data_IF_312234883287
#
_entry.id   IF_312234883287
#
_cell.length_a   1.000
_cell.length_b   1.000
_cell.length_c   1.000
_cell.angle_alpha   90.00
_cell.angle_beta   90.00
_cell.angle_gamma   90.00
#
_symmetry.space_group_name_H-M   'P 1'
#
loop_
_entity.id
_entity.type
_entity.pdbx_description
1 polymer ?
#
# COMPACT_ATOMS: atom_id res chain seq x y z
N UNK A 1 71.84 -26.39 13.93
CA UNK A 1 72.04 -26.68 12.31
C UNK A 1 71.48 -25.28 11.50
N UNK A 2 72.30 -23.87 11.46
CA UNK A 2 71.43 -22.62 11.36
C UNK A 2 71.77 -22.40 9.48
N UNK A 3 71.10 -21.59 8.69
CA UNK A 3 70.95 -21.47 7.47
C UNK A 3 69.90 -20.24 7.55
N UNK A 4 71.15 -18.86 7.34
CA UNK A 4 71.21 -17.22 6.94
C UNK A 4 70.64 -17.06 5.24
N UNK A 5 69.46 -16.88 5.03
CA UNK A 5 69.81 -16.77 3.64
C UNK A 5 69.28 -15.28 3.35
N UNK A 6 70.50 -14.16 2.93
CA UNK A 6 69.91 -13.05 2.84
C UNK A 6 69.57 -12.88 1.41
N UNK A 7 68.69 -11.45 1.05
CA UNK A 7 67.70 -11.53 -0.04
C UNK A 7 67.96 -10.06 0.32
N UNK A 8 68.44 -9.46 -1.17
CA UNK A 8 68.92 -8.45 -1.51
C UNK A 8 67.46 -7.54 -1.77
N UNK A 9 67.63 -6.16 -1.36
CA UNK A 9 66.39 -5.14 -1.79
C UNK A 9 66.88 -4.65 -3.08
N UNK A 10 65.89 -4.81 -3.66
CA UNK A 10 65.65 -3.71 -4.85
C UNK A 10 64.52 -2.86 -5.19
N UNK A 11 65.30 -1.61 -5.24
CA UNK A 11 63.95 -0.50 -4.68
C UNK A 11 63.92 0.00 -6.39
N UNK A 12 62.27 -0.87 -6.02
CA UNK A 12 61.63 0.30 -7.34
C UNK A 12 61.12 1.37 -6.98
N UNK A 13 60.80 2.67 -7.94
CA UNK A 13 60.61 3.97 -7.92
C UNK A 13 59.50 3.87 -8.54
N UNK A 14 57.67 3.95 -8.02
CA UNK A 14 56.95 3.71 -9.14
C UNK A 14 56.53 5.38 -8.36
N UNK A 15 56.32 6.17 -9.70
CA UNK A 15 55.57 7.34 -9.29
C UNK A 15 54.08 7.25 -9.28
N UNK A 16 53.71 7.04 -7.55
CA UNK A 16 52.58 7.05 -7.76
C UNK A 16 51.88 8.81 -8.01
N UNK A 17 51.10 8.13 -9.31
CA UNK A 17 50.03 9.82 -9.54
C UNK A 17 48.71 9.33 -8.60
N UNK A 18 48.99 10.26 -7.12
CA UNK A 18 47.32 10.25 -6.95
C UNK A 18 46.20 11.00 -7.42
N UNK A 19 45.84 10.28 -8.14
CA UNK A 19 44.37 11.15 -9.01
C UNK A 19 43.32 11.35 -7.71
N UNK A 20 43.54 12.69 -7.48
CA UNK A 20 42.20 13.13 -6.34
C UNK A 20 40.72 13.01 -7.43
N UNK A 21 40.41 12.09 -7.09
CA UNK A 21 38.95 11.97 -7.05
C UNK A 21 38.36 12.76 -6.46
N UNK A 22 37.96 14.38 -6.84
CA UNK A 22 37.18 15.18 -6.29
C UNK A 22 35.72 14.48 -6.65
N UNK A 23 35.36 13.80 -5.21
CA UNK A 23 33.59 13.74 -4.56
C UNK A 23 33.16 15.35 -5.26
N UNK A 24 32.51 15.91 -6.21
CA UNK A 24 32.11 16.90 -6.63
C UNK A 24 30.73 16.50 -5.45
N UNK A 25 30.94 17.17 -4.31
CA UNK A 25 29.65 17.38 -3.34
C UNK A 25 28.65 18.19 -4.46
N UNK A 26 27.58 17.68 -4.55
CA UNK A 26 26.51 18.25 -5.25
C UNK A 26 26.01 19.62 -4.24
N UNK A 27 25.77 20.44 -5.21
CA UNK A 27 25.69 21.80 -4.20
C UNK A 27 23.76 21.75 -4.16
N UNK A 28 23.13 21.41 -2.70
CA UNK A 28 21.86 21.63 -2.24
C UNK A 28 21.14 22.66 -2.98
N UNK A 29 21.51 23.41 -3.80
CA UNK A 29 20.96 24.78 -4.52
C UNK A 29 21.21 24.90 -6.06
N UNK A 30 20.76 23.21 -6.63
CA UNK A 30 20.45 23.40 -8.33
C UNK A 30 19.46 23.04 -8.66
N UNK A 31 18.38 23.67 -7.78
CA UNK A 31 17.20 24.16 -8.26
C UNK A 31 16.55 22.15 -9.04
N UNK A 32 17.21 21.63 -9.25
CA UNK A 32 16.66 20.33 -9.53
C UNK A 32 15.43 19.75 -9.14
N UNK A 33 13.92 19.16 -9.46
CA UNK A 33 13.83 18.12 -8.96
C UNK A 33 14.16 16.95 -8.58
N UNK A 34 14.14 16.56 -7.41
CA UNK A 34 14.77 15.11 -6.98
C UNK A 34 13.63 14.25 -6.92
N UNK A 35 13.96 12.73 -7.69
CA UNK A 35 12.74 12.06 -7.39
C UNK A 35 12.86 10.47 -7.28
N UNK A 36 12.22 9.80 -6.15
CA UNK A 36 12.70 8.45 -5.76
C UNK A 36 11.55 7.32 -6.64
N UNK A 37 11.80 6.14 -6.97
CA UNK A 37 11.37 5.23 -7.55
C UNK A 37 10.18 5.10 -6.30
N UNK A 38 8.73 4.42 -6.49
CA UNK A 38 7.56 3.88 -5.86
C UNK A 38 8.14 2.81 -4.60
N UNK A 39 9.60 1.75 -5.21
CA UNK A 39 9.79 0.55 -4.44
C UNK A 39 11.03 1.21 -3.34
N UNK A 40 11.23 2.47 -3.57
CA UNK A 40 12.59 2.83 -3.02
C UNK A 40 12.33 2.24 -1.18
N UNK A 41 13.23 2.19 -0.36
CA UNK A 41 13.09 1.32 0.52
C UNK A 41 12.83 2.38 2.03
N UNK A 42 12.51 3.76 1.70
CA UNK A 42 12.77 4.74 2.50
C UNK A 42 11.12 4.74 2.55
N UNK A 43 9.98 4.18 1.48
CA UNK A 43 8.77 4.58 1.15
C UNK A 43 8.01 3.15 1.69
N UNK A 44 7.14 3.01 2.79
CA UNK A 44 6.45 1.79 3.31
C UNK A 44 5.06 1.76 2.89
N UNK A 45 4.83 0.57 2.48
CA UNK A 45 3.06 0.31 2.56
C UNK A 45 2.96 -0.72 3.50
N UNK A 46 1.54 -0.08 3.69
CA UNK A 46 0.66 -0.98 4.72
C UNK A 46 -0.67 -1.40 3.93
N UNK A 47 -0.48 -3.04 4.27
CA UNK A 47 -1.51 -3.90 3.26
C UNK A 47 -1.01 -4.44 2.27
N UNK A 48 -1.89 -5.03 1.49
CA UNK A 48 -1.25 -5.62 -0.09
C UNK A 48 -1.24 -5.08 -1.28
N UNK A 49 0.37 -4.93 -1.77
CA UNK A 49 0.30 -4.36 -2.66
C UNK A 49 1.49 -5.41 -3.60
N UNK A 50 1.59 -5.06 -4.74
CA UNK A 50 2.14 -5.58 -6.15
C UNK A 50 3.20 -4.65 -6.44
N UNK A 51 4.67 -5.32 -6.43
CA UNK A 51 5.76 -4.19 -7.09
C UNK A 51 5.96 -5.10 -8.75
N UNK A 52 6.17 -4.36 -9.40
CA UNK A 52 5.89 -4.31 -11.00
C UNK A 52 7.51 -4.68 -11.80
N UNK A 53 7.89 -4.88 -12.90
CA UNK A 53 9.18 -4.98 -13.06
C UNK A 53 10.01 -3.55 -13.06
N UNK A 54 8.56 -2.70 -13.18
CA UNK A 54 9.14 -1.29 -13.59
C UNK A 54 9.53 -0.51 -12.32
N UNK A 55 9.92 -1.14 -10.69
CA UNK A 55 9.69 -0.66 -9.55
C UNK A 55 8.23 0.19 -8.76
N UNK A 56 7.05 0.66 -10.12
CA UNK A 56 5.71 1.13 -9.72
C UNK A 56 5.47 -0.07 -8.85
N UNK A 57 4.55 0.09 -7.55
CA UNK A 57 3.91 -0.31 -6.42
C UNK A 57 2.85 -0.37 -6.92
N UNK A 58 1.72 -1.09 -7.09
CA UNK A 58 -0.06 -1.41 -7.54
C UNK A 58 -0.11 -1.72 -6.72
N UNK A 59 -1.95 -1.07 -6.03
CA UNK A 59 -2.30 -0.75 -4.84
C UNK A 59 -3.65 -1.70 -5.75
N UNK A 60 -4.51 -2.21 -4.98
CA UNK A 60 -5.80 -3.11 -5.23
C UNK A 60 -7.17 -2.61 -3.97
N UNK A 61 -6.43 -3.28 -3.16
CA UNK A 61 -7.13 -3.38 -2.22
C UNK A 61 -7.28 -2.37 -1.46
N UNK A 62 -8.59 -1.80 -0.59
CA UNK A 62 -8.94 -0.51 0.24
C UNK A 62 -8.39 -0.52 1.34
N UNK A 63 -7.91 0.32 1.66
CA UNK A 63 -7.49 0.82 3.18
C UNK A 63 -5.62 0.71 2.69
N UNK A 64 -5.06 0.57 1.65
CA UNK A 64 -3.52 0.29 1.46
C UNK A 64 -3.59 1.78 1.62
N UNK A 65 -2.15 1.78 2.74
CA UNK A 65 -1.68 3.02 2.98
C UNK A 65 -0.08 3.37 2.84
N UNK A 66 0.16 4.07 1.79
CA UNK A 66 1.57 4.61 1.57
C UNK A 66 2.58 5.69 2.35
N UNK A 67 3.32 5.09 3.27
CA UNK A 67 4.02 6.09 4.46
C UNK A 67 5.39 6.38 3.85
N UNK A 68 5.38 7.71 4.16
CA UNK A 68 6.89 8.65 4.07
C UNK A 68 7.17 9.24 4.29
N UNK A 69 8.49 9.87 4.79
CA UNK A 69 8.93 11.04 5.45
C UNK A 69 9.93 11.35 4.92
N UNK A 70 9.91 12.83 4.67
CA UNK A 70 11.12 13.91 3.44
C UNK A 70 11.73 14.91 4.41
N UNK A 71 12.57 15.51 3.98
CA UNK A 71 12.79 16.97 4.00
C UNK A 71 12.44 17.76 3.02
N UNK A 72 11.42 18.99 2.78
CA UNK A 72 11.27 19.99 1.36
C UNK A 72 10.03 21.16 1.85
N UNK A 73 9.75 21.66 0.84
CA UNK A 73 8.59 22.19 0.39
C UNK A 73 7.38 21.52 -0.12
N UNK A 74 7.63 20.67 -1.01
CA UNK A 74 6.67 20.01 -1.51
C UNK A 74 7.06 19.14 -1.97
N UNK A 75 5.70 17.90 -2.14
CA UNK A 75 5.54 16.24 -2.70
C UNK A 75 4.39 16.41 -3.46
N UNK A 76 4.98 15.47 -4.16
CA UNK A 76 4.29 15.22 -5.57
C UNK A 76 4.55 13.99 -5.99
N UNK A 77 3.03 13.14 -6.11
CA UNK A 77 3.04 11.79 -6.52
C UNK A 77 2.78 11.57 -8.01
N UNK A 78 3.71 10.97 -8.51
CA UNK A 78 3.40 10.30 -9.81
C UNK A 78 2.61 9.22 -9.73
N UNK A 79 1.64 8.85 -10.48
CA UNK A 79 0.78 7.58 -10.86
C UNK A 79 -0.02 7.44 -11.63
N UNK A 80 -0.29 5.93 -11.82
CA UNK A 80 -1.27 5.74 -13.14
C UNK A 80 -2.59 5.08 -12.71
N UNK A 81 -3.83 5.63 -12.70
CA UNK A 81 -5.31 5.30 -12.24
C UNK A 81 -5.43 4.80 -13.35
N UNK A 82 -5.88 3.67 -12.54
CA UNK A 82 -6.89 2.13 -13.93
C UNK A 82 -8.40 3.18 -14.25
N UNK A 83 -8.88 4.02 -13.69
CA UNK A 83 -9.84 4.42 -13.82
C UNK A 83 -10.17 5.70 -13.26
N UNK A 84 -11.22 6.73 -13.66
CA UNK A 84 -11.49 7.76 -13.36
C UNK A 84 -12.01 8.06 -11.67
N UNK A 85 -12.12 9.03 -10.71
CA UNK A 85 -12.55 8.81 -9.37
C UNK A 85 -11.97 7.77 -8.50
N UNK A 86 -10.69 7.74 -8.75
CA UNK A 86 -10.00 7.21 -7.89
C UNK A 86 -9.33 7.87 -6.09
N UNK A 87 -9.46 7.69 -5.21
CA UNK A 87 -9.27 8.69 -4.06
C UNK A 87 -8.39 8.03 -3.08
N UNK A 88 -7.29 8.75 -2.42
CA UNK A 88 -6.84 8.81 -1.20
C UNK A 88 -6.81 10.06 -0.20
N UNK A 89 -6.82 9.38 0.98
CA UNK A 89 -7.43 10.10 2.39
C UNK A 89 -5.34 10.54 2.39
N UNK A 90 -5.96 11.98 2.43
CA UNK A 90 -3.44 12.56 2.19
C UNK A 90 -3.46 12.85 3.70
N UNK A 91 -2.48 12.43 4.72
CA UNK A 91 -2.31 13.27 5.75
C UNK A 91 -0.97 13.54 6.19
N UNK A 92 -1.01 14.75 6.38
CA UNK A 92 0.67 15.16 6.34
C UNK A 92 1.01 15.72 7.91
N UNK A 93 1.92 15.39 8.35
CA UNK A 93 2.13 15.65 9.58
C UNK A 93 0.86 15.65 10.69
N UNK A 94 0.09 14.49 10.67
CA UNK A 94 -0.94 14.05 11.80
C UNK A 94 -1.77 14.46 11.51
N UNK A 95 -1.52 15.55 10.51
CA UNK A 95 -3.64 16.74 9.91
C UNK A 95 -4.74 15.85 9.61
N UNK A 96 -5.66 16.07 9.76
CA UNK A 96 -6.81 15.84 9.31
C UNK A 96 -7.17 15.85 7.80
N UNK A 97 -7.22 14.91 7.21
CA UNK A 97 -6.71 14.51 6.13
C UNK A 97 -7.16 15.03 5.07
N UNK A 98 -7.02 15.64 3.67
CA UNK A 98 -7.36 16.03 2.39
C UNK A 98 -7.59 15.12 1.83
N UNK A 99 -8.88 15.18 0.63
CA UNK A 99 -9.23 14.58 -0.10
C UNK A 99 -8.05 14.73 -1.50
N UNK A 100 -7.64 13.80 -2.06
CA UNK A 100 -6.37 13.69 -3.25
C UNK A 100 -7.24 12.88 -4.52
N UNK A 101 -7.93 13.57 -5.56
CA UNK A 101 -8.47 12.44 -6.52
C UNK A 101 -7.53 12.48 -7.63
N UNK A 102 -7.53 11.13 -7.99
CA UNK A 102 -6.63 10.79 -9.60
C UNK A 102 -7.46 10.51 -10.52
N UNK A 103 -7.19 11.16 -11.72
CA UNK A 103 -8.17 10.67 -13.12
C UNK A 103 -7.45 9.36 -13.74
N UNK A 104 -8.39 8.72 -14.85
CA UNK A 104 -7.54 7.75 -15.65
C UNK A 104 -6.45 7.82 -16.05
N UNK A 105 -5.53 7.01 -16.30
CA UNK A 105 -3.86 7.31 -16.77
C UNK A 105 -3.11 7.55 -15.82
N UNK A 106 -2.19 8.00 -16.43
CA UNK A 106 -0.83 8.91 -15.42
C UNK A 106 -1.23 9.96 -15.25
N UNK A 107 -0.90 10.50 -14.15
CA UNK A 107 -0.75 11.65 -13.68
C UNK A 107 0.83 12.17 -13.02
N UNK A 108 0.65 13.73 -12.68
CA UNK A 108 1.31 14.09 -11.42
C UNK A 108 0.21 14.85 -10.34
N UNK A 109 0.41 14.49 -9.33
CA UNK A 109 -0.58 14.80 -8.24
C UNK A 109 -0.09 15.61 -6.95
N UNK A 110 0.01 16.54 -6.49
CA UNK A 110 0.38 17.63 -5.61
C UNK A 110 -0.07 17.00 -4.53
N UNK A 111 1.04 16.30 -3.44
CA UNK A 111 0.04 15.82 -2.51
C UNK A 111 0.20 16.95 -1.17
N UNK A 112 1.33 17.98 -1.35
CA UNK A 112 1.72 19.09 -0.58
C UNK A 112 2.21 20.24 -1.23
N UNK A 113 2.19 21.11 -0.69
CA UNK A 113 2.80 22.42 -0.91
C UNK A 113 3.11 23.70 0.11
N UNK A 114 4.07 23.78 0.05
CA UNK A 114 4.09 24.81 1.86
C UNK A 114 5.46 26.01 1.11
N UNK A 115 5.30 27.10 2.17
CA UNK A 115 6.15 28.07 1.80
C UNK A 115 8.13 28.17 2.05
N UNK A 116 7.83 26.84 2.96
CA UNK A 116 9.09 26.78 3.39
C UNK A 116 9.90 25.21 3.18
N UNK A 117 10.81 24.84 3.32
CA UNK A 117 11.12 23.40 3.86
C UNK A 117 11.48 23.24 5.25
N UNK A 118 10.72 22.15 5.45
CA UNK A 118 10.71 21.29 6.52
C UNK A 118 11.20 19.87 6.25
N UNK A 119 10.89 19.14 7.23
CA UNK A 119 10.84 17.44 7.37
C UNK A 119 9.07 17.37 7.82
N UNK A 120 8.93 16.42 7.17
CA UNK A 120 7.27 16.25 6.85
C UNK A 120 7.35 14.52 6.56
N UNK A 121 6.18 13.96 7.36
CA UNK A 121 5.72 12.74 7.52
C UNK A 121 4.29 12.72 6.72
N UNK A 122 3.88 11.84 5.86
CA UNK A 122 3.09 12.17 5.19
C UNK A 122 2.62 10.20 4.91
N UNK A 123 1.16 10.24 4.91
CA UNK A 123 0.87 8.89 5.18
C UNK A 123 -0.91 9.32 3.92
N UNK A 124 -1.22 8.18 2.64
CA UNK A 124 -1.80 8.17 1.34
C UNK A 124 -2.75 7.16 2.00
N UNK A 125 -3.79 7.21 2.47
CA UNK A 125 -4.76 6.11 2.33
C UNK A 125 -5.86 5.92 0.96
N UNK A 126 -5.39 4.86 0.47
CA UNK A 126 -6.47 4.58 -0.71
C UNK A 126 -8.15 3.79 -0.13
N UNK A 127 -9.05 4.85 -0.79
CA UNK A 127 -10.14 5.04 -0.12
C UNK A 127 -11.62 3.95 -0.75
N UNK A 128 -10.60 3.55 -2.08
CA UNK A 128 -11.70 3.17 -3.06
C UNK A 128 -11.65 1.56 -2.99
N UNK A 129 -13.19 1.04 -2.87
CA UNK A 129 -13.31 -0.44 -3.10
C UNK A 129 -12.49 -1.03 -4.39
N UNK A 130 -12.17 -2.69 -4.02
CA UNK A 130 -11.54 -3.52 -4.87
C UNK A 130 -12.43 -3.24 -6.07
N UNK A 131 -13.54 -3.45 -6.13
CA UNK A 131 -13.79 -3.02 -7.87
C UNK A 131 -13.69 -2.08 -8.81
N UNK A 132 -13.40 -1.02 -8.45
CA UNK A 132 -13.62 0.24 -8.45
C UNK A 132 -11.89 1.00 -9.08
N UNK A 133 -10.85 -0.37 -9.48
CA UNK A 133 -9.83 0.18 -9.95
C UNK A 133 -8.32 -0.16 -9.39
N UNK A 134 -7.79 -0.40 -9.81
CA UNK A 134 -6.58 -0.47 -9.41
C UNK A 134 -5.49 1.08 -9.73
N UNK A 135 -4.75 1.28 -8.53
CA UNK A 135 -3.50 2.60 -8.50
C UNK A 135 -1.80 2.02 -8.65
N UNK A 136 -1.07 2.54 -9.78
CA UNK A 136 -0.16 2.35 -9.66
C UNK A 136 0.46 3.16 -9.04
N UNK A 137 1.49 3.57 -7.80
CA UNK A 137 2.56 4.55 -7.24
C UNK A 137 3.61 4.30 -8.18
N UNK A 138 4.00 5.15 -8.83
CA UNK A 138 5.45 4.84 -9.78
C UNK A 138 6.77 5.70 -9.12
N UNK A 139 6.51 6.83 -8.45
CA UNK A 139 7.26 7.49 -7.40
C UNK A 139 6.91 8.93 -6.91
N UNK A 140 8.12 9.53 -6.33
CA UNK A 140 7.76 10.57 -5.93
C UNK A 140 8.85 11.71 -5.79
N UNK A 141 8.15 12.79 -6.30
CA UNK A 141 9.04 13.85 -6.27
C UNK A 141 9.11 15.29 -5.35
N UNK A 142 9.93 15.35 -5.27
CA UNK A 142 10.55 16.87 -4.01
C UNK A 142 10.73 18.19 -4.74
N UNK A 143 10.33 19.22 -4.47
CA UNK A 143 10.84 20.25 -4.61
C UNK A 143 12.27 20.50 -4.27
N UNK A 144 12.85 21.72 -4.66
CA UNK A 144 14.61 22.28 -4.87
C UNK A 144 15.25 21.63 -3.73
N UNK A 145 15.91 20.65 -3.34
CA UNK A 145 16.59 20.60 -2.29
C UNK A 145 15.97 19.81 -1.43
N UNK A 146 14.96 18.99 -1.97
CA UNK A 146 13.89 18.14 -1.26
C UNK A 146 15.18 16.46 -1.37
N UNK A 147 14.54 15.83 -0.08
CA UNK A 147 14.76 14.38 -0.35
C UNK A 147 14.05 13.47 0.87
N UNK A 148 14.04 12.15 0.59
CA UNK A 148 13.66 11.54 1.19
C UNK A 148 14.04 11.25 2.47
N UNK A 149 13.75 10.82 3.46
CA UNK A 149 14.35 10.70 4.83
C UNK A 149 14.20 9.25 5.21
N UNK A 150 14.78 8.90 6.49
CA UNK A 150 15.00 7.32 6.42
C UNK A 150 13.13 7.09 6.82
N UNK A 151 13.27 5.77 6.80
CA UNK A 151 11.59 5.02 6.33
C UNK A 151 10.99 5.30 7.81
N UNK A 152 9.51 5.87 7.69
CA UNK A 152 8.58 5.53 8.99
C UNK A 152 8.48 4.29 9.74
N UNK A 153 8.50 4.22 10.94
CA UNK A 153 7.83 2.86 11.75
C UNK A 153 6.74 2.73 11.59
N UNK A 154 6.30 1.63 11.04
CA UNK A 154 5.15 1.11 11.66
C UNK A 154 4.82 0.59 12.84
N UNK A 155 3.62 0.63 13.62
CA UNK A 155 2.95 0.06 14.59
C UNK A 155 3.37 -1.06 14.55
N UNK A 156 3.75 -2.05 15.77
CA UNK A 156 4.20 -3.93 15.78
C UNK A 156 2.76 -4.46 15.56
N UNK A 157 1.89 -3.53 16.13
CA UNK A 157 0.56 -4.94 16.04
C UNK A 157 -0.15 -5.29 14.65
N UNK A 158 -0.70 -5.74 14.36
CA UNK A 158 -0.96 -5.91 12.98
C UNK A 158 -2.52 -6.67 12.83
N UNK A 159 -3.50 -6.04 12.41
CA UNK A 159 -5.34 -6.40 12.01
C UNK A 159 -5.35 -6.72 10.79
N UNK A 160 -5.77 -7.74 10.46
CA UNK A 160 -6.79 -8.23 9.72
C UNK A 160 -8.30 -7.88 9.32
N UNK A 161 -8.93 -7.38 8.58
CA UNK A 161 -10.29 -7.99 8.26
C UNK A 161 -10.57 -8.61 7.09
N UNK A 162 -11.44 -9.36 6.75
CA UNK A 162 -11.72 -10.25 5.56
C UNK A 162 -13.39 -10.23 5.70
N UNK A 163 -13.88 -9.66 4.10
CA UNK A 163 -14.82 -9.06 3.88
C UNK A 163 -15.23 -8.35 3.04
N UNK A 164 -16.78 -8.20 2.69
CA UNK A 164 -17.43 -7.19 1.89
C UNK A 164 -16.90 -5.92 1.53
N UNK A 165 -18.64 -5.26 0.81
CA UNK A 165 -18.52 -3.81 0.79
C UNK A 165 -18.52 -3.13 2.31
N UNK A 166 -19.10 -3.41 3.55
CA UNK A 166 -19.52 -3.02 4.60
C UNK A 166 -17.43 -2.78 5.46
N UNK A 167 -16.91 -4.00 5.25
CA UNK A 167 -15.46 -3.89 4.88
C UNK A 167 -14.57 -3.18 4.85
N UNK A 168 -15.16 -2.73 3.32
CA UNK A 168 -14.51 -2.03 2.06
C UNK A 168 -14.35 -0.21 2.60
N UNK A 169 -15.73 0.04 3.65
CA UNK A 169 -16.02 1.46 3.87
C UNK A 169 -17.37 1.99 3.03
N UNK A 170 -17.95 0.93 2.20
CA UNK A 170 -18.67 1.56 1.32
C UNK A 170 -20.06 2.55 1.84
N UNK A 171 -20.19 3.56 1.81
CA UNK A 171 -21.18 4.71 2.06
C UNK A 171 -20.64 5.20 3.55
N UNK A 172 -19.62 4.95 3.72
CA UNK A 172 -19.04 6.13 5.22
C UNK A 172 -18.19 6.81 5.13
N UNK A 173 -18.32 7.62 4.07
CA UNK A 173 -18.46 9.14 3.74
C UNK A 173 -19.69 9.62 2.83
N UNK A 174 -20.86 9.30 3.10
CA UNK A 174 -21.70 9.63 2.29
C UNK A 174 -22.36 10.70 2.94
N UNK A 175 -22.88 11.90 1.99
CA UNK A 175 -22.95 13.17 2.39
C UNK A 175 -24.87 13.10 2.17
N UNK A 176 -25.76 13.50 2.69
CA UNK A 176 -26.98 13.43 2.13
C UNK A 176 -27.30 14.71 0.93
N UNK A 177 -27.86 13.96 -0.33
CA UNK A 177 -28.36 14.41 -1.40
C UNK A 177 -27.11 14.17 -2.50
N UNK A 178 -26.31 13.60 -2.54
CA UNK A 178 -25.14 12.70 -3.48
C UNK A 178 -25.32 11.77 -3.71
N UNK A 179 -25.48 11.32 -4.89
CA UNK A 179 -26.04 9.79 -5.71
C UNK A 179 -25.18 9.05 -4.86
N UNK A 180 -26.17 8.04 -4.31
CA UNK A 180 -25.83 6.94 -3.88
C UNK A 180 -24.56 5.91 -4.15
N UNK A 181 -24.35 6.03 -5.59
CA UNK A 181 -23.51 5.28 -6.21
C UNK A 181 -22.26 5.90 -6.58
N UNK A 182 -22.04 7.58 -6.05
CA UNK A 182 -20.89 8.35 -6.33
C UNK A 182 -19.83 7.42 -5.69
N UNK A 183 -18.73 7.24 -6.14
CA UNK A 183 -17.20 6.66 -5.54
C UNK A 183 -16.78 7.18 -4.62
N UNK A 184 -16.84 8.29 -4.36
CA UNK A 184 -16.89 9.53 -3.20
C UNK A 184 -17.43 9.04 -1.73
N UNK A 185 -18.58 8.46 -1.95
CA UNK A 185 -18.86 7.64 -0.77
C UNK A 185 -18.46 6.50 0.03
N UNK A 186 -17.17 5.95 -0.64
CA UNK A 186 -16.39 5.12 -0.19
C UNK A 186 -15.12 5.71 0.62
N UNK A 187 -15.12 5.20 2.00
CA UNK A 187 -13.88 5.68 2.24
C UNK A 187 -13.76 4.53 3.63
N UNK A 188 -12.51 3.75 2.65
CA UNK A 188 -12.17 2.71 3.42
C UNK A 188 -11.52 3.22 5.10
N UNK A 189 -10.83 4.08 5.21
CA UNK A 189 -9.79 4.51 5.82
C UNK A 189 -11.05 4.97 7.52
N UNK A 190 -12.38 5.01 7.04
CA UNK A 190 -13.74 5.23 7.59
C UNK A 190 -14.09 3.74 8.28
N UNK A 191 -14.33 2.94 7.56
CA UNK A 191 -14.87 1.30 7.87
C UNK A 191 -14.05 1.03 9.20
N UNK A 192 -14.86 0.67 9.71
CA UNK A 192 -15.03 -0.34 11.01
C UNK A 192 -13.57 -0.70 11.77
N UNK A 193 -12.99 -1.64 10.53
CA UNK A 193 -11.87 -1.99 10.70
C UNK A 193 -10.73 -1.12 10.71
N UNK A 194 -10.72 -0.21 9.81
CA UNK A 194 -9.85 0.77 10.03
C UNK A 194 -9.85 1.98 11.39
N UNK A 195 -11.04 1.95 11.98
CA UNK A 195 -11.29 2.78 12.66
C UNK A 195 -10.69 2.22 14.01
N UNK A 196 -11.12 0.77 14.24
CA UNK A 196 -10.57 -0.23 15.16
C UNK A 196 -9.03 -0.27 15.36
N UNK A 197 -8.26 -0.27 14.22
CA UNK A 197 -6.71 -0.41 14.35
C UNK A 197 -6.01 1.27 14.67
N UNK A 198 -6.81 1.63 14.66
CA UNK A 198 -6.13 3.29 14.83
C UNK A 198 -6.44 3.19 16.07
N UNK A 199 -7.74 3.24 17.01
CA UNK A 199 -7.70 3.41 18.64
C UNK A 199 -6.65 2.06 19.24
N UNK A 200 -6.13 1.23 18.56
CA UNK A 200 -5.45 0.09 18.98
C UNK A 200 -3.93 0.59 18.93
N UNK A 201 -3.83 1.52 18.19
CA UNK A 201 -2.20 1.87 17.50
C UNK A 201 -1.56 0.58 16.82
N UNK A 202 -2.60 0.29 16.24
CA UNK A 202 -2.31 -1.10 14.97
C UNK A 202 -1.90 -0.63 13.55
N UNK A 203 -1.40 -1.74 12.89
CA UNK A 203 -1.37 -1.72 11.41
C UNK A 203 -2.76 -2.48 10.80
N UNK A 204 -3.22 -2.51 9.51
CA UNK A 204 -4.77 -2.94 9.33
C UNK A 204 -4.80 -3.01 7.90
N UNK A 205 -4.69 -4.28 7.76
CA UNK A 205 -5.43 -4.77 6.17
C UNK A 205 -6.00 -5.10 6.06
N UNK A 206 -7.25 -4.23 5.16
CA UNK A 206 -8.36 -4.84 4.70
C UNK A 206 -8.18 -5.41 3.06
N UNK A 207 -8.54 -7.08 3.51
CA UNK A 207 -8.92 -8.16 2.63
C UNK A 207 -10.20 -8.12 2.16
N UNK A 208 -10.68 -6.99 1.59
CA UNK A 208 -12.18 -7.36 0.86
C UNK A 208 -12.37 -6.84 -0.16
N UNK A 209 -13.79 -6.74 -0.76
CA UNK A 209 -14.20 -7.20 -2.04
C UNK A 209 -15.79 -7.02 -2.30
N UNK A 210 -16.61 -5.50 -2.36
CA UNK A 210 -17.92 -5.55 -2.53
C UNK A 210 -18.52 -6.38 -3.43
N UNK A 211 -19.41 -6.48 -2.86
CA UNK A 211 -20.30 -7.49 -3.57
C UNK A 211 -20.00 -9.04 -3.55
N UNK A 212 -19.04 -9.54 -2.98
CA UNK A 212 -18.41 -10.76 -2.56
C UNK A 212 -19.29 -11.50 -1.77
N UNK A 213 -19.35 -12.83 -1.66
CA UNK A 213 -19.27 -13.28 -0.41
C UNK A 213 -18.46 -14.89 -0.18
N UNK A 214 -18.94 -15.78 0.33
CA UNK A 214 -18.37 -17.11 0.24
C UNK A 214 -18.62 -18.16 -1.05
N UNK A 215 -19.41 -17.94 -1.36
CA UNK A 215 -19.75 -19.37 -2.49
C UNK A 215 -20.60 -18.64 -3.43
N UNK A 216 -21.07 -17.28 -3.26
CA UNK A 216 -21.48 -16.93 -4.57
C UNK A 216 -21.63 -15.52 -4.47
N UNK A 217 -21.70 -14.09 -5.30
CA UNK A 217 -22.18 -12.84 -5.37
C UNK A 217 -23.22 -12.62 -4.98
N UNK A 218 -23.54 -11.08 -5.25
CA UNK A 218 -24.93 -10.70 -4.33
C UNK A 218 -26.00 -10.72 -5.62
N UNK A 219 -25.40 -10.57 -7.08
CA UNK A 219 -26.14 -11.66 -7.88
C UNK A 219 -26.48 -13.01 -7.96
N UNK A 220 -25.68 -13.26 -7.01
CA UNK A 220 -26.40 -15.26 -7.14
C UNK A 220 -25.26 -15.75 -7.83
N UNK A 221 -24.27 -14.99 -8.34
CA UNK A 221 -23.23 -15.84 -9.38
C UNK A 221 -21.88 -16.33 -8.56
N UNK A 222 -21.61 -17.69 -9.14
CA UNK A 222 -20.92 -18.67 -8.18
C UNK A 222 -19.49 -18.62 -8.88
N UNK A 223 -19.53 -18.02 -10.23
CA UNK A 223 -18.72 -18.26 -11.06
C UNK A 223 -17.38 -17.06 -10.75
N UNK A 224 -17.44 -16.16 -9.95
CA UNK A 224 -16.63 -15.13 -9.33
C UNK A 224 -15.99 -15.66 -8.45
N UNK A 225 -14.71 -14.30 -8.50
CA UNK A 225 -13.82 -14.45 -7.27
C UNK A 225 -14.47 -13.88 -5.87
N UNK A 226 -14.92 -14.65 -5.19
CA UNK A 226 -15.54 -14.87 -4.02
C UNK A 226 -14.01 -14.86 -2.93
N UNK A 227 -14.63 -14.49 -1.60
CA UNK A 227 -13.68 -14.40 -0.58
C UNK A 227 -12.45 -15.89 -0.31
N UNK A 228 -12.75 -16.57 -0.90
CA UNK A 228 -11.52 -17.95 -0.70
C UNK A 228 -10.66 -17.49 -1.87
N UNK A 229 -10.96 -17.00 -3.14
CA UNK A 229 -10.16 -17.20 -4.35
C UNK A 229 -9.36 -15.40 -4.16
N UNK A 230 -10.24 -14.39 -3.45
CA UNK A 230 -9.51 -12.70 -3.54
C UNK A 230 -8.68 -13.15 -2.42
N UNK A 231 -8.85 -13.79 -1.28
CA UNK A 231 -7.59 -13.96 -0.05
C UNK A 231 -6.56 -14.33 -0.44
N UNK A 232 -6.34 -15.35 -1.84
CA UNK A 232 -5.18 -15.71 -2.24
C UNK A 232 -4.31 -14.73 -2.72
N UNK A 233 -4.49 -13.48 -3.60
CA UNK A 233 -4.36 -12.40 -3.76
C UNK A 233 -3.35 -11.22 -3.47
N UNK A 234 -2.08 -10.65 -4.53
CA UNK A 234 -2.16 -9.46 -4.02
C UNK A 234 -2.34 -7.84 -4.50
N UNK A 235 -2.99 -8.32 -5.71
CA UNK A 235 -4.64 -7.62 -6.24
C UNK A 235 -5.69 -8.07 -6.82
N UNK A 236 -6.91 -7.59 -5.71
CA UNK A 236 -8.30 -8.16 -6.13
C UNK A 236 -8.59 -9.01 -7.80
N UNK A 237 -8.05 -8.12 -8.21
CA UNK A 237 -8.70 -8.75 -9.76
C UNK A 237 -7.54 -9.40 -10.62
N UNK A 238 -6.53 -9.83 -10.58
CA UNK A 238 -5.11 -10.43 -10.76
C UNK A 238 -4.59 -11.65 -10.55
N UNK A 239 -5.34 -12.86 -10.78
CA UNK A 239 -5.44 -14.15 -10.62
C UNK A 239 -3.86 -14.70 -10.47
N UNK A 240 -3.32 -13.72 -11.44
CA UNK A 240 -1.70 -14.23 -11.68
C UNK A 240 -0.72 -14.03 -10.76
N UNK A 241 -1.59 -12.62 -9.75
CA UNK A 241 -0.80 -12.09 -8.43
C UNK A 241 -1.12 -12.63 -7.32
N UNK A 242 -0.22 -13.94 -6.68
CA UNK A 242 -0.67 -14.16 -5.60
C UNK A 242 -0.32 -13.97 -4.19
N UNK A 243 -0.31 -13.71 -3.31
CA UNK A 243 0.00 -13.08 -2.37
C UNK A 243 0.73 -14.30 -1.20
N UNK A 244 1.74 -13.47 -0.89
CA UNK A 244 2.73 -14.65 -0.03
C UNK A 244 2.53 -14.25 1.35
N UNK A 245 1.32 -14.88 2.30
CA UNK A 245 1.15 -14.68 3.73
C UNK A 245 2.04 -14.61 4.62
N UNK A 246 3.26 -14.70 4.05
CA UNK A 246 4.09 -14.72 5.55
C UNK A 246 4.83 -12.88 5.64
N UNK A 247 4.43 -12.32 4.96
CA UNK A 247 4.75 -10.63 4.68
C UNK A 247 3.78 -10.03 5.38
N UNK A 248 2.70 -10.81 5.54
CA UNK A 248 1.59 -9.86 6.78
C UNK A 248 0.92 -10.63 7.58
N UNK A 249 1.09 -11.16 8.75
CA UNK A 249 1.00 -12.23 9.82
C UNK A 249 0.25 -10.90 10.66
N UNK A 250 -1.19 -11.41 11.25
CA UNK A 250 -1.85 -10.26 11.52
C UNK A 250 -1.94 -11.02 13.16
N UNK A 251 -2.13 -10.44 14.43
CA UNK A 251 -1.96 -10.50 15.68
C UNK A 251 -3.69 -11.19 15.89
N UNK A 252 -4.46 -10.06 15.24
CA UNK A 252 -6.23 -11.06 15.38
C UNK A 252 -6.58 -10.88 13.48
N UNK A 253 -7.18 -11.37 12.90
CA UNK A 253 -8.14 -11.57 11.99
C UNK A 253 -9.97 -11.19 12.46
N UNK A 254 -10.35 -10.58 11.90
CA UNK A 254 -11.70 -10.35 11.73
C UNK A 254 -12.16 -10.67 10.06
N UNK A 255 -13.39 -11.77 10.39
CA UNK A 255 -14.12 -12.38 9.08
C UNK A 255 -15.09 -11.81 9.17
N UNK A 256 -16.11 -11.21 8.14
CA UNK A 256 -17.35 -9.99 8.30
C UNK A 256 -17.85 -10.71 6.67
N UNK A 257 -18.28 -11.90 6.24
CA UNK A 257 -19.19 -12.01 5.13
C UNK A 257 -20.27 -13.00 5.27
N UNK A 258 -20.63 -13.06 4.00
CA UNK A 258 -22.45 -13.83 4.19
C UNK A 258 -23.57 -13.02 3.26
N UNK A 259 -23.67 -11.57 3.98
CA UNK A 259 -24.53 -11.04 3.39
C UNK A 259 -25.04 -10.67 1.91
N UNK A 260 -23.75 -11.01 1.56
CA UNK A 260 -24.06 -11.37 -0.37
C UNK A 260 -24.43 -12.89 -0.65
N UNK A 261 -24.29 -13.85 -0.11
CA UNK A 261 -24.46 -15.27 0.00
C UNK A 261 -26.20 -14.80 -0.02
N UNK A 262 -26.33 -14.49 0.53
CA UNK A 262 -28.11 -14.31 1.22
C UNK A 262 -28.87 -13.61 0.37
N UNK A 263 -28.24 -12.37 -0.92
CA UNK A 263 -29.08 -11.85 -1.49
C UNK A 263 -29.86 -12.24 -2.15
N UNK A 264 -29.93 -13.23 -3.08
CA UNK A 264 -30.47 -13.81 -3.30
C UNK A 264 -31.10 -14.98 -3.05
N UNK A 265 -31.75 -14.99 -1.74
CA UNK A 265 -32.65 -15.99 -0.97
C UNK A 265 -31.46 -16.86 -0.24
N UNK A 266 -32.01 -17.54 0.32
CA UNK A 266 -31.30 -18.59 1.73
C UNK A 266 -30.55 -19.31 0.69
N UNK A 267 -29.24 -19.61 0.97
CA UNK A 267 -28.45 -20.83 0.23
C UNK A 267 -28.06 -22.44 0.91
N UNK A 268 -28.35 -23.40 0.56
CA UNK A 268 -27.89 -24.65 1.01
C UNK A 268 -26.87 -24.12 2.32
N UNK A 269 -27.42 -24.60 3.17
CA UNK A 269 -27.22 -24.24 4.49
C UNK A 269 -26.00 -25.49 4.85
N UNK A 270 -25.94 -26.55 4.51
CA UNK A 270 -24.48 -27.35 4.30
C UNK A 270 -23.24 -26.81 3.61
N UNK A 271 -23.87 -26.03 2.50
CA UNK A 271 -22.93 -26.20 1.23
C UNK A 271 -22.28 -24.96 2.35
N UNK A 272 -23.08 -23.86 2.56
CA UNK A 272 -22.65 -22.47 2.90
C UNK A 272 -21.70 -22.56 4.05
N UNK A 273 -22.27 -23.19 5.04
CA UNK A 273 -21.70 -23.91 6.45
C UNK A 273 -20.15 -24.46 6.03
N UNK A 274 -20.26 -25.31 5.33
CA UNK A 274 -18.62 -26.10 5.02
C UNK A 274 -17.92 -25.28 4.18
N UNK A 275 -18.24 -24.46 3.63
CA UNK A 275 -17.04 -23.20 2.84
C UNK A 275 -16.54 -22.54 3.52
N UNK A 276 -17.54 -21.94 4.49
CA UNK A 276 -17.47 -21.24 5.32
C UNK A 276 -16.08 -21.58 6.51
N UNK A 277 -16.69 -22.85 6.90
CA UNK A 277 -15.27 -23.51 7.78
C UNK A 277 -14.33 -23.83 7.16
N UNK A 278 -14.00 -24.33 6.07
CA UNK A 278 -13.08 -24.71 5.00
C UNK A 278 -12.13 -23.20 4.80
N UNK A 279 -12.87 -22.14 4.67
CA UNK A 279 -12.13 -20.52 4.26
C UNK A 279 -11.32 -20.25 5.73
N UNK A 280 -12.34 -20.66 6.99
CA UNK A 280 -11.60 -20.07 8.55
C UNK A 280 -10.22 -21.00 8.36
N UNK A 281 -10.57 -22.75 8.14
CA UNK A 281 -9.53 -23.06 8.48
C UNK A 281 -8.13 -22.78 7.80
N UNK A 282 -8.43 -22.43 6.07
CA UNK A 282 -7.54 -21.99 6.03
C UNK A 282 -6.55 -20.68 6.07
N UNK A 283 -7.69 -19.71 6.29
CA UNK A 283 -7.12 -18.62 6.81
C UNK A 283 -6.29 -19.14 8.38
N UNK A 284 -6.37 -19.45 9.10
CA UNK A 284 -5.81 -20.13 10.47
C UNK A 284 -4.55 -20.91 9.72
N UNK A 285 -4.61 -21.56 9.10
CA UNK A 285 -2.96 -22.26 8.19
C UNK A 285 -2.15 -20.54 7.71
N UNK A 286 -2.40 -20.34 7.17
CA UNK A 286 -1.61 -19.00 6.64
C UNK A 286 -1.34 -17.97 7.72
N UNK A 287 -2.12 -18.04 9.05
CA UNK A 287 -1.90 -16.87 9.95
C UNK A 287 -1.61 -18.12 10.94
N UNK A 288 -0.94 -18.89 11.28
CA UNK A 288 -0.44 -19.59 12.56
C UNK A 288 -0.02 -18.35 13.61
N UNK A 289 -0.45 -19.21 14.66
CA UNK A 289 -0.20 -18.88 16.30
C UNK A 289 1.00 -18.34 16.60
#
# INVERSE_FOLDING_TARGET
>A
MKIKILLSLLAVVGCLSTGVTSSVASNPNDGRTISVKANDPGIVYEGRCAVDATGSVRLGFPGVAVHLNFHGSSLTLKAAAADDDLYFDVSVDQAAPTLLTLHKGEGDYVVMKSGQAADHSVVLTRRNESWQGTVAIMGFSFGAGGRLLAAPELPKRKLMFIGDSVTCGELTAYEAGRDMKARINTNARLSYGMVLARRLGAQCALVSYGGRGIIRDWQGIRDTRNAPQFYELALPDEPALTWDHSRYVPDAIGIQLGTNDFSQGIPDQNEFVNAYVQFIEKVRRDAPD
#
